data_IF_730321396875
#
_entry.id   IF_730321396875
#
_cell.length_a   1.000
_cell.length_b   1.000
_cell.length_c   1.000
_cell.angle_alpha   90.00
_cell.angle_beta   90.00
_cell.angle_gamma   90.00
#
_symmetry.space_group_name_H-M   'P 1'
#
loop_
_entity.id
_entity.type
_entity.pdbx_description
1 polymer ?
#
# COMPACT_ATOMS: atom_id res chain seq x y z
N UNK A 1 7.65 -9.72 -23.78
CA UNK A 1 7.58 -8.51 -23.04
C UNK A 1 6.76 -8.02 -22.42
N UNK A 2 5.88 -9.06 -21.29
CA UNK A 2 4.82 -9.21 -21.55
C UNK A 2 3.81 -8.70 -19.80
N UNK A 3 4.68 -8.08 -19.24
CA UNK A 3 4.39 -6.99 -18.15
C UNK A 3 3.00 -6.81 -18.05
N UNK A 4 2.85 -5.73 -19.67
CA UNK A 4 1.62 -5.44 -19.16
C UNK A 4 0.59 -6.68 -19.73
N UNK A 5 0.85 -7.59 -20.18
CA UNK A 5 -0.29 -8.59 -20.58
C UNK A 5 -0.50 -9.31 -19.57
N UNK A 6 0.54 -9.93 -18.44
CA UNK A 6 0.29 -10.07 -16.63
C UNK A 6 -0.48 -9.75 -16.14
N UNK A 7 -0.45 -8.11 -16.12
CA UNK A 7 -1.24 -7.21 -15.16
C UNK A 7 -2.63 -6.85 -15.49
N UNK A 8 -2.88 -7.35 -17.23
CA UNK A 8 -4.50 -7.12 -17.51
C UNK A 8 -4.76 -8.56 -17.87
N UNK A 9 -4.07 -10.23 -17.70
CA UNK A 9 -4.82 -10.94 -17.89
C UNK A 9 -5.73 -11.37 -16.23
N UNK A 10 -7.07 -11.82 -16.41
CA UNK A 10 -7.90 -13.01 -15.19
C UNK A 10 -6.98 -13.76 -14.30
N UNK A 11 -5.57 -13.69 -14.37
CA UNK A 11 -5.11 -14.91 -14.08
C UNK A 11 -4.06 -13.99 -13.33
N UNK A 12 -3.21 -13.68 -12.39
CA UNK A 12 -2.68 -12.60 -12.27
C UNK A 12 -2.46 -12.37 -11.00
N UNK A 13 -1.40 -11.02 -10.71
CA UNK A 13 -1.35 -9.84 -9.91
C UNK A 13 -2.21 -8.76 -10.39
N UNK A 14 -3.23 -8.46 -9.42
CA UNK A 14 -4.23 -7.05 -9.39
C UNK A 14 -3.49 -5.96 -8.43
N UNK A 15 -3.84 -4.89 -9.08
CA UNK A 15 -3.81 -3.70 -8.02
C UNK A 15 -5.40 -3.92 -7.00
N UNK A 16 -4.44 -3.90 -5.31
CA UNK A 16 -5.20 -3.47 -4.56
C UNK A 16 -4.97 -2.56 -3.63
N UNK A 17 -5.55 -2.10 -2.93
CA UNK A 17 -6.22 -1.26 -1.74
C UNK A 17 -6.06 -2.04 -0.19
N UNK A 18 -5.03 -2.57 0.45
CA UNK A 18 -5.51 -3.17 1.41
C UNK A 18 -5.51 -2.45 2.88
N UNK A 19 -6.07 -2.64 4.02
CA UNK A 19 -6.05 -2.16 4.82
C UNK A 19 -4.79 -2.24 6.11
N UNK A 20 -3.84 -1.38 6.58
CA UNK A 20 -3.19 -1.51 7.34
C UNK A 20 -2.70 -2.10 8.35
N UNK A 21 -4.22 -3.17 8.70
CA UNK A 21 -3.82 -3.88 10.20
C UNK A 21 -3.77 -5.35 9.78
N UNK A 22 -3.70 -5.69 8.12
CA UNK A 22 -3.05 -6.75 7.08
C UNK A 22 -1.55 -6.42 7.52
N UNK A 23 -1.16 -5.73 8.03
CA UNK A 23 0.43 -5.56 7.67
C UNK A 23 1.13 -5.17 8.87
N UNK A 24 0.46 -4.41 10.04
CA UNK A 24 1.34 -3.76 11.30
C UNK A 24 0.33 -4.21 12.29
N UNK A 25 0.83 -5.27 13.49
CA UNK A 25 -0.19 -5.29 14.67
C UNK A 25 -0.11 -3.89 15.32
N UNK A 26 -1.42 -3.19 15.56
CA UNK A 26 -1.85 -1.81 16.65
C UNK A 26 -1.13 -0.30 15.44
N UNK A 27 -1.49 -0.48 14.51
CA UNK A 27 -0.91 0.67 13.58
C UNK A 27 -1.26 2.35 14.08
N UNK A 28 -2.27 2.15 14.64
CA UNK A 28 -2.29 3.61 15.19
C UNK A 28 -1.38 4.69 16.12
N UNK A 29 -0.81 5.71 15.29
CA UNK A 29 0.35 6.40 15.94
C UNK A 29 1.84 5.46 15.71
N UNK A 30 1.99 4.50 14.99
CA UNK A 30 2.91 3.66 14.66
C UNK A 30 3.99 4.63 13.75
N UNK A 31 5.11 5.14 13.40
CA UNK A 31 6.32 5.80 12.95
C UNK A 31 6.80 4.12 12.33
N UNK A 32 6.52 5.16 10.73
CA UNK A 32 7.52 3.71 9.89
C UNK A 32 7.96 4.65 8.57
N UNK A 33 8.86 4.19 7.97
CA UNK A 33 9.52 4.38 6.75
C UNK A 33 8.37 3.62 5.41
N UNK A 34 8.46 4.37 4.48
CA UNK A 34 8.01 3.59 3.23
C UNK A 34 8.71 1.89 2.86
N UNK A 35 10.16 2.24 3.34
CA UNK A 35 10.60 0.69 3.44
C UNK A 35 10.52 -0.45 4.54
N UNK A 36 9.55 0.30 5.64
CA UNK A 36 8.89 -0.65 6.31
C UNK A 36 7.35 -1.03 5.65
N UNK A 37 6.95 -0.31 5.47
CA UNK A 37 5.55 -0.82 4.83
C UNK A 37 5.71 -1.64 3.45
N UNK A 38 7.07 -1.33 2.62
CA UNK A 38 7.40 -2.48 1.45
C UNK A 38 7.79 -4.02 1.93
N UNK A 39 8.27 -3.86 3.19
CA UNK A 39 8.75 -5.56 3.46
C UNK A 39 7.41 -5.84 4.77
N UNK A 40 6.79 -5.54 5.12
CA UNK A 40 5.54 -5.78 5.96
C UNK A 40 4.94 -6.05 4.81
N UNK A 41 4.36 -5.69 3.10
CA UNK A 41 3.93 -6.32 2.03
C UNK A 41 4.96 -7.46 1.70
N UNK A 42 5.90 -7.45 1.40
CA UNK A 42 6.44 -8.43 1.16
C UNK A 42 6.59 -9.62 1.52
N UNK A 43 6.39 -9.48 3.74
CA UNK A 43 6.06 -11.00 4.14
C UNK A 43 4.98 -12.11 3.89
N UNK A 44 3.98 -11.11 2.74
CA UNK A 44 3.02 -11.36 2.17
C UNK A 44 2.85 -11.91 1.09
N UNK A 45 3.53 -12.02 -0.21
CA UNK A 45 4.55 -12.24 -1.12
C UNK A 45 3.25 -11.06 -1.85
N UNK A 46 3.46 -9.74 -1.28
CA UNK A 46 2.76 -8.75 -2.15
C UNK A 46 3.53 -7.17 -2.46
N UNK A 47 3.57 -6.97 -3.85
CA UNK A 47 4.48 -6.20 -3.66
C UNK A 47 4.15 -4.54 -3.76
N UNK A 48 4.22 -3.68 -2.71
CA UNK A 48 3.55 -2.16 -2.32
C UNK A 48 4.52 -1.98 -2.75
N UNK A 49 3.41 -0.82 -3.41
CA UNK A 49 4.03 0.45 -4.45
C UNK A 49 3.40 1.94 -4.02
N UNK A 50 2.50 1.92 -3.09
CA UNK A 50 2.12 3.06 -2.29
C UNK A 50 1.19 2.79 -0.93
N UNK A 51 0.79 3.72 -0.51
CA UNK A 51 0.22 4.18 0.51
C UNK A 51 -1.20 4.94 0.31
N UNK A 52 -2.49 4.73 0.99
CA UNK A 52 -3.27 5.64 1.13
C UNK A 52 -3.55 5.91 2.55
N UNK A 53 -3.62 7.55 3.19
CA UNK A 53 -3.33 8.36 3.85
C UNK A 53 -5.30 8.09 4.37
N UNK A 54 -5.71 7.84 5.24
CA UNK A 54 -7.44 7.92 5.22
C UNK A 54 -7.85 9.31 5.82
N UNK A 55 -6.84 10.09 6.82
CA UNK A 55 -7.05 11.31 7.15
C UNK A 55 -7.04 12.07 5.95
N UNK A 56 -6.75 12.24 5.23
CA UNK A 56 -6.79 13.43 3.77
C UNK A 56 -7.56 12.92 2.55
N UNK A 57 -8.29 11.78 2.98
CA UNK A 57 -9.09 11.44 2.21
C UNK A 57 -10.10 12.35 1.24
N UNK A 58 -10.49 13.16 2.15
CA UNK A 58 -11.44 14.69 1.39
C UNK A 58 -10.68 15.47 0.79
N UNK A 59 -9.01 15.68 1.04
CA UNK A 59 -8.16 16.78 1.05
C UNK A 59 -8.05 16.72 -0.58
N UNK A 60 -8.48 17.38 -1.46
CA UNK A 60 -7.56 17.10 -2.93
C UNK A 60 -6.52 17.85 -3.28
N UNK A 61 -6.16 18.78 -2.12
CA UNK A 61 -5.16 19.30 -2.33
C UNK A 61 -3.36 18.82 -1.95
N UNK A 62 -4.16 17.32 -1.20
CA UNK A 62 -3.09 16.43 -0.88
C UNK A 62 -3.76 15.15 -1.71
N UNK A 63 -3.83 15.46 -3.09
CA UNK A 63 -4.26 13.53 -3.70
C UNK A 63 -5.18 13.04 -3.48
N UNK A 64 -6.13 13.31 -2.28
CA UNK A 64 -7.00 12.25 -1.41
C UNK A 64 -6.00 11.48 -0.58
N UNK A 65 -4.90 11.90 -0.49
CA UNK A 65 -4.27 10.98 0.67
C UNK A 65 -3.20 9.78 0.03
N UNK A 66 -3.30 9.69 -1.52
CA UNK A 66 -3.08 8.78 -2.06
C UNK A 66 -1.52 9.12 -3.00
N UNK A 67 -0.18 8.64 -2.35
CA UNK A 67 0.98 8.59 -2.59
C UNK A 67 1.68 7.15 -3.43
N UNK A 68 2.06 7.64 -4.41
CA UNK A 68 2.29 6.11 -5.43
C UNK A 68 4.01 6.25 -5.60
N UNK A 69 4.33 5.25 -5.39
CA UNK A 69 6.20 5.59 -5.35
C UNK A 69 6.59 6.06 -4.37
N UNK A 70 6.37 6.77 -3.18
CA UNK A 70 7.25 7.53 -2.17
C UNK A 70 8.41 7.17 -2.11
N UNK A 71 9.35 8.13 -1.73
CA UNK A 71 10.83 7.83 -1.55
C UNK A 71 10.63 6.92 0.14
N UNK A 72 11.45 6.05 -0.45
CA UNK A 72 11.77 4.78 0.97
C UNK A 72 11.96 5.57 2.46
N UNK A 73 13.02 6.31 2.36
CA UNK A 73 12.84 7.22 3.35
C UNK A 73 11.76 7.93 4.10
N UNK A 74 10.76 8.19 3.46
CA UNK A 74 9.52 8.89 3.80
C UNK A 74 9.02 8.33 4.95
N UNK A 75 9.00 9.41 5.84
CA UNK A 75 8.70 8.62 7.16
C UNK A 75 6.83 9.17 7.28
N UNK A 76 5.95 7.93 7.88
CA UNK A 76 4.40 8.12 7.99
C UNK A 76 3.96 7.96 9.61
N UNK A 77 3.24 8.58 9.95
CA UNK A 77 2.96 7.75 11.50
C UNK A 77 1.43 7.35 10.92
N UNK A 78 1.55 5.65 10.94
CA UNK A 78 0.26 5.34 10.65
C UNK A 78 -1.18 5.95 11.33
N UNK A 79 -2.34 4.99 10.95
CA UNK A 79 -3.65 4.89 11.20
C UNK A 79 -4.28 4.15 11.13
N UNK A 80 -5.50 3.69 11.90
CA UNK A 80 -6.09 2.50 11.20
C UNK A 80 -7.23 2.71 10.29
N UNK A 81 -7.05 4.26 9.57
CA UNK A 81 -7.96 4.44 8.34
C UNK A 81 -7.09 3.77 7.38
N UNK A 82 -5.66 3.98 7.44
CA UNK A 82 -4.61 3.82 6.32
C UNK A 82 -4.76 2.62 5.88
N UNK A 83 -3.91 2.59 4.51
CA UNK A 83 -4.16 1.67 3.18
C UNK A 83 -2.73 1.43 2.67
N UNK A 84 -2.21 0.02 2.37
CA UNK A 84 -0.99 0.36 1.83
C UNK A 84 -1.88 -0.46 0.22
N UNK A 85 -1.00 0.27 -0.62
CA UNK A 85 -1.57 0.28 -2.35
C UNK A 85 -0.35 -0.86 -2.65
N UNK A 86 -0.61 -2.36 -3.01
CA UNK A 86 0.08 -3.72 -3.51
C UNK A 86 -0.42 -4.10 -4.76
N UNK A 87 0.53 -4.48 -5.56
CA UNK A 87 0.08 -5.55 -6.65
C UNK A 87 0.35 -7.14 -5.54
N UNK A 88 -0.97 -8.12 -6.10
CA UNK A 88 -1.25 -8.87 -5.33
C UNK A 88 -2.02 -10.11 -6.07
N UNK A 89 -1.75 -11.32 -5.79
CA UNK A 89 -2.98 -12.44 -6.15
C UNK A 89 -4.20 -12.43 -5.32
N UNK A 90 -5.27 -12.57 -6.17
CA UNK A 90 -6.41 -12.89 -5.32
C UNK A 90 -6.19 -13.97 -4.47
N UNK A 91 -6.33 -13.11 -2.94
CA UNK A 91 -6.98 -14.01 -1.61
C UNK A 91 -7.46 -15.07 -2.17
N UNK A 92 -7.91 -16.63 -1.88
CA UNK A 92 -9.20 -17.62 -1.93
C UNK A 92 -9.90 -17.20 -0.48
#
# INVERSE_FOLDING_TARGET
>A
MHVYDDLFHKEGSEIYIKPIDLYFEQPEGLNVTFADCVLAAQQRDEVCFGIKLGRQETEKEQNFGIYIIPPKDRHYTLRDDDALIVLAEEED
#
